data_IF_740126233371
#
_entry.id   IF_740126233371
#
_cell.length_a   1.000
_cell.length_b   1.000
_cell.length_c   1.000
_cell.angle_alpha   90.00
_cell.angle_beta   90.00
_cell.angle_gamma   90.00
#
_symmetry.space_group_name_H-M   'P 1'
#
loop_
_entity.id
_entity.type
_entity.pdbx_description
1 polymer ?
#
# COMPACT_ATOMS: atom_id res chain seq x y z
N UNK A 1 3.68 24.01 0.82
CA UNK A 1 3.98 23.33 -0.17
C UNK A 1 2.66 22.57 0.70
N UNK A 2 1.74 21.53 0.04
CA UNK A 2 0.53 20.82 0.42
C UNK A 2 1.26 19.56 0.63
N UNK A 3 0.35 19.09 2.09
CA UNK A 3 0.61 17.79 2.15
C UNK A 3 -0.60 17.20 1.99
N UNK A 4 -0.48 15.74 1.76
CA UNK A 4 -1.42 14.65 1.63
C UNK A 4 -1.25 13.22 2.73
N UNK A 5 -1.80 13.06 3.64
CA UNK A 5 -1.60 11.93 4.11
C UNK A 5 -2.42 10.67 3.86
N UNK A 6 -1.88 9.29 3.83
CA UNK A 6 -1.58 8.44 3.00
C UNK A 6 -1.41 7.24 3.79
N UNK A 7 -1.98 6.39 4.10
CA UNK A 7 -1.79 4.95 4.30
C UNK A 7 -0.76 3.93 3.26
N UNK A 8 -0.02 3.26 3.60
CA UNK A 8 0.57 2.00 2.19
C UNK A 8 0.10 1.16 3.31
N UNK A 9 -0.22 -0.13 2.94
CA UNK A 9 -0.48 -1.36 3.75
C UNK A 9 0.50 -2.09 2.70
N UNK A 10 1.26 -3.27 3.45
CA UNK A 10 1.62 -4.28 2.79
C UNK A 10 0.80 -5.73 3.75
N UNK A 11 0.78 -6.90 2.93
CA UNK A 11 0.12 -7.52 2.93
C UNK A 11 0.61 -8.93 2.89
N UNK A 12 1.31 -9.99 4.05
CA UNK A 12 1.99 -10.77 4.03
C UNK A 12 1.42 -12.20 4.54
N UNK A 13 1.44 -13.29 3.47
CA UNK A 13 1.11 -14.47 3.00
C UNK A 13 2.23 -15.36 3.49
N UNK A 14 2.94 -16.30 4.71
CA UNK A 14 3.83 -17.10 5.05
C UNK A 14 5.19 -15.98 4.19
N UNK A 15 6.29 -16.51 3.08
CA UNK A 15 7.07 -15.43 2.98
C UNK A 15 6.65 -15.01 1.76
N UNK A 16 5.74 -14.72 1.15
CA UNK A 16 5.45 -13.86 0.18
C UNK A 16 4.10 -12.50 0.83
N UNK A 17 4.70 -11.41 -0.26
CA UNK A 17 4.47 -9.86 -0.16
C UNK A 17 3.68 -10.04 -1.23
N UNK A 18 2.21 -9.43 -1.28
CA UNK A 18 1.23 -8.64 -2.01
C UNK A 18 1.29 -7.74 -2.65
N UNK A 19 1.62 -7.76 -3.81
CA UNK A 19 1.58 -6.71 -4.54
C UNK A 19 0.98 -6.47 -5.55
N UNK A 20 0.48 -4.88 -5.68
CA UNK A 20 -0.81 -4.34 -6.84
C UNK A 20 -0.44 -3.90 -7.59
N UNK A 21 -0.51 -3.85 -8.99
CA UNK A 21 -0.54 -2.67 -10.30
C UNK A 21 -1.67 -1.95 -10.49
N UNK A 22 -1.17 -0.48 -10.70
CA UNK A 22 -2.52 0.06 -10.54
C UNK A 22 -2.95 0.25 -11.87
N UNK A 23 -3.92 0.75 -11.96
CA UNK A 23 -5.13 -0.30 -13.04
C UNK A 23 -4.86 1.26 -13.83
N UNK A 24 -5.57 1.92 -15.32
CA UNK A 24 -5.34 2.91 -15.92
C UNK A 24 -6.52 3.77 -15.56
N UNK A 25 -7.47 3.66 -14.47
CA UNK A 25 -8.41 4.25 -14.34
C UNK A 25 -8.16 5.18 -13.27
N UNK A 26 -7.09 5.01 -12.42
CA UNK A 26 -7.06 5.61 -11.66
C UNK A 26 -6.38 7.03 -11.94
N UNK A 27 -6.11 8.39 -11.27
CA UNK A 27 -5.48 9.38 -11.48
C UNK A 27 -4.18 9.76 -12.09
N UNK A 28 -3.22 8.84 -11.04
CA UNK A 28 -1.60 9.13 -10.81
C UNK A 28 -1.32 7.56 -10.95
N UNK A 29 0.06 7.33 -11.30
CA UNK A 29 0.71 6.20 -11.29
C UNK A 29 0.37 5.21 -11.81
N UNK A 30 -0.22 5.10 -12.94
CA UNK A 30 -0.87 4.20 -13.70
C UNK A 30 0.12 3.20 -13.77
N UNK A 31 -0.19 1.65 -13.66
CA UNK A 31 0.36 0.91 -14.13
C UNK A 31 2.16 0.45 -13.33
N UNK A 32 1.82 1.31 -12.45
CA UNK A 32 2.99 0.96 -11.51
C UNK A 32 2.74 0.04 -10.77
N UNK A 33 3.54 -0.71 -10.04
CA UNK A 33 3.26 -1.62 -8.60
C UNK A 33 3.22 -0.83 -7.11
N UNK A 34 2.44 -1.37 -6.59
CA UNK A 34 2.21 -0.81 -5.30
C UNK A 34 1.64 -1.62 -3.94
N UNK A 35 1.70 -1.61 -3.02
CA UNK A 35 0.83 -1.82 -1.83
C UNK A 35 -0.21 -1.30 -1.65
N UNK A 36 -1.48 -1.72 -1.04
CA UNK A 36 -3.03 -0.97 -0.61
C UNK A 36 -2.51 0.69 -0.34
N UNK A 37 -3.22 1.46 -0.69
CA UNK A 37 -3.18 2.81 -0.56
C UNK A 37 -4.12 3.64 -0.70
N UNK A 38 -4.36 5.10 0.08
CA UNK A 38 -5.40 5.49 0.64
C UNK A 38 -5.53 6.68 1.36
N UNK A 39 -5.76 7.69 1.16
CA UNK A 39 -6.09 9.16 1.46
C UNK A 39 -6.51 8.97 2.32
N UNK A 40 -6.13 9.14 4.59
CA UNK A 40 -6.62 9.35 5.58
C UNK A 40 -7.25 10.83 5.54
N UNK A 41 -8.95 10.18 5.71
CA UNK A 41 -9.60 11.44 5.89
C UNK A 41 -9.58 12.26 7.23
N UNK A 42 -10.07 13.55 7.09
CA UNK A 42 -10.05 13.85 8.69
C UNK A 42 -10.33 13.13 10.14
N UNK A 43 -9.86 13.04 10.84
CA UNK A 43 -9.93 12.79 12.66
C UNK A 43 -10.33 10.95 12.23
N UNK A 44 -9.25 10.33 11.39
CA UNK A 44 -9.50 8.68 11.21
C UNK A 44 -8.04 8.71 12.03
N UNK A 45 -7.86 7.34 12.36
CA UNK A 45 -7.11 6.66 13.01
C UNK A 45 -6.25 5.53 11.87
N UNK A 46 -4.94 6.00 11.22
CA UNK A 46 -4.40 5.68 10.18
C UNK A 46 -4.49 4.11 10.23
N UNK A 47 -4.59 3.40 11.35
CA UNK A 47 -4.58 1.70 11.03
C UNK A 47 -6.14 1.52 10.97
N UNK A 48 -6.86 2.38 11.11
CA UNK A 48 -8.23 2.26 10.55
C UNK A 48 -8.47 1.92 9.29
N UNK A 49 -8.22 3.30 8.90
CA UNK A 49 -8.59 3.70 6.65
C UNK A 49 -7.43 2.70 6.46
N UNK A 50 -6.04 1.87 6.99
CA UNK A 50 -5.41 0.93 6.44
C UNK A 50 -6.41 -0.69 6.02
N UNK A 51 -7.34 -0.96 7.24
CA UNK A 51 -8.39 -1.80 6.62
C UNK A 51 -9.19 -1.81 6.35
N UNK A 52 -9.70 -0.50 5.96
CA UNK A 52 -10.89 -0.38 5.30
C UNK A 52 -10.64 -0.25 3.99
N UNK A 53 -9.07 0.28 3.27
CA UNK A 53 -8.34 0.22 2.10
C UNK A 53 -8.13 -1.25 1.22
N UNK A 54 -7.52 -1.96 2.61
CA UNK A 54 -7.78 -3.33 2.38
C UNK A 54 -9.09 -4.62 1.98
N UNK A 55 -9.82 -4.24 2.59
CA UNK A 55 -10.93 -4.61 2.62
C UNK A 55 -11.79 -4.25 0.65
N UNK A 56 -11.72 -2.64 0.74
CA UNK A 56 -11.74 -2.42 -0.63
C UNK A 56 -11.20 -2.49 -1.93
N UNK A 57 -9.79 -2.61 -1.75
CA UNK A 57 -8.62 -3.09 -2.66
C UNK A 57 -8.71 -4.46 -2.98
N UNK A 58 -8.40 -5.42 -2.13
CA UNK A 58 -8.11 -6.89 -2.06
C UNK A 58 -9.34 -8.06 -1.75
N UNK A 59 -10.14 -7.05 -0.80
CA UNK A 59 -11.33 -8.05 -0.76
C UNK A 59 -11.34 -8.73 0.80
N UNK A 60 -10.30 -8.30 1.33
CA UNK A 60 -9.58 -8.95 3.16
C UNK A 60 -10.38 -8.21 4.03
N UNK A 61 -11.29 -9.23 5.05
CA UNK A 61 -12.17 -8.64 6.31
C UNK A 61 -11.10 -8.08 7.47
N UNK A 62 -11.05 -7.17 7.72
CA UNK A 62 -10.31 -7.40 8.83
C UNK A 62 -10.35 -8.23 10.33
N UNK A 63 -11.21 -9.10 9.92
CA UNK A 63 -11.10 -10.27 10.82
C UNK A 63 -9.97 -11.30 10.51
N UNK A 64 -9.47 -10.87 9.69
CA UNK A 64 -8.80 -11.94 8.29
C UNK A 64 -6.90 -11.24 8.67
N UNK A 65 -7.03 -10.05 9.21
CA UNK A 65 -5.37 -9.87 9.20
C UNK A 65 -5.01 -9.06 10.75
N UNK A 66 -3.88 -9.42 10.50
CA UNK A 66 -3.04 -9.34 11.98
C UNK A 66 -2.11 -7.97 11.47
N UNK A 67 -1.86 -6.96 12.50
CA UNK A 67 -0.97 -6.37 12.42
C UNK A 67 0.49 -6.89 12.55
N UNK A 68 1.60 -6.46 12.20
CA UNK A 68 2.94 -7.09 11.97
C UNK A 68 4.01 -5.63 12.45
N UNK A 69 4.09 -5.24 12.10
CA UNK A 69 4.57 -3.80 12.06
C UNK A 69 3.97 -2.64 11.64
N UNK A 70 4.31 -1.49 12.01
CA UNK A 70 3.69 -0.43 11.65
C UNK A 70 5.01 1.09 11.67
N UNK A 71 4.73 1.66 11.35
CA UNK A 71 6.67 2.15 11.06
C UNK A 71 5.79 4.34 11.33
N UNK A 72 6.52 5.18 12.46
CA UNK A 72 5.92 6.52 11.95
C UNK A 72 5.58 7.23 10.92
N UNK A 73 5.28 7.94 10.31
CA UNK A 73 4.72 8.24 9.55
C UNK A 73 6.34 8.89 8.84
N UNK A 74 6.18 8.62 7.58
CA UNK A 74 7.29 8.76 6.57
C UNK A 74 7.09 9.94 5.45
N UNK A 75 7.90 11.40 5.33
CA UNK A 75 7.42 12.04 4.59
C UNK A 75 8.20 12.09 3.06
N UNK A 76 7.36 11.56 1.48
CA UNK A 76 8.06 11.57 0.31
C UNK A 76 7.71 12.73 -0.29
N UNK A 77 8.63 13.28 -0.71
CA UNK A 77 8.08 14.40 -2.19
C UNK A 77 8.56 13.55 -3.35
N UNK A 78 7.04 13.86 -3.93
CA UNK A 78 6.76 13.04 -4.91
C UNK A 78 7.56 13.68 -6.46
N UNK A 79 8.71 13.53 -7.36
CA UNK A 79 8.69 14.40 -8.16
C UNK A 79 7.59 14.79 -9.53
N UNK A 80 6.66 14.25 -9.25
CA UNK A 80 5.43 14.34 -10.39
C UNK A 80 4.63 15.50 -9.48
N UNK A 81 4.62 15.89 -8.81
CA UNK A 81 3.86 17.34 -8.15
C UNK A 81 4.31 18.32 -7.23
N UNK A 82 4.94 19.12 -8.00
CA UNK A 82 5.40 20.10 -7.36
C UNK A 82 4.87 20.59 -6.38
N UNK A 83 5.52 21.39 -5.36
CA UNK A 83 5.53 22.05 -3.99
C UNK A 83 4.03 20.95 -2.85
N UNK A 84 4.38 19.39 -3.51
CA UNK A 84 3.53 18.46 -2.68
C UNK A 84 3.94 17.82 -2.09
N UNK A 85 4.05 17.70 -1.05
CA UNK A 85 4.58 16.52 0.08
C UNK A 85 3.53 15.13 0.55
N UNK A 86 3.97 14.08 0.64
CA UNK A 86 3.44 12.96 1.37
C UNK A 86 3.66 12.37 2.61
N UNK A 87 2.59 12.50 3.62
CA UNK A 87 2.66 12.20 4.30
C UNK A 87 2.12 10.50 4.93
N UNK A 88 2.99 9.66 4.73
CA UNK A 88 3.07 8.04 4.32
C UNK A 88 3.10 7.15 5.84
N UNK A 89 1.61 6.86 6.66
CA UNK A 89 1.37 5.52 7.07
C UNK A 89 2.14 4.38 6.85
N UNK A 90 2.90 3.62 6.97
CA UNK A 90 3.04 2.23 6.51
C UNK A 90 2.67 1.05 7.71
N UNK A 91 1.78 0.21 7.29
CA UNK A 91 1.78 -0.87 7.40
C UNK A 91 2.05 -2.25 7.16
N UNK A 92 2.59 -2.86 7.78
CA UNK A 92 2.57 -4.41 7.41
C UNK A 92 1.92 -5.44 7.99
N UNK A 93 0.50 -6.21 7.30
CA UNK A 93 -0.46 -6.98 8.17
C UNK A 93 0.40 -8.31 7.18
N UNK A 94 -0.35 -9.50 8.82
CA UNK A 94 -0.53 -10.95 7.83
C UNK A 94 -1.59 -11.70 7.96
N UNK A 95 -1.77 -12.41 6.66
CA UNK A 95 -2.98 -13.11 6.67
C UNK A 95 -2.67 -14.19 6.12
N UNK A 96 -3.92 -15.33 6.62
CA UNK A 96 -3.64 -16.83 5.38
C UNK A 96 -4.86 -17.02 4.33
N UNK A 97 -5.21 -15.68 4.82
CA UNK A 97 -5.97 -15.54 3.01
C UNK A 97 -5.07 -15.73 1.59
N UNK A 98 -5.02 -16.04 0.60
CA UNK A 98 -4.50 -16.50 -0.44
C UNK A 98 -5.68 -15.72 -2.06
N UNK A 99 -6.66 -15.43 -1.83
CA UNK A 99 -7.74 -15.58 -2.64
C UNK A 99 -7.91 -13.75 -2.56
N UNK A 100 -7.64 -13.20 -3.79
CA UNK A 100 -7.97 -11.25 -3.68
C UNK A 100 -8.53 -10.87 -4.85
N UNK A 101 -9.82 -10.14 -4.07
CA UNK A 101 -10.61 -9.82 -5.44
C UNK A 101 -10.61 -8.25 -5.27
N UNK A 102 -10.23 -7.83 -6.49
CA UNK A 102 -9.84 -6.47 -6.70
C UNK A 102 -11.12 -5.44 -7.33
N UNK A 103 -10.73 -4.15 -6.77
CA UNK A 103 -11.79 -3.26 -7.09
C UNK A 103 -11.09 -2.33 -8.86
N UNK A 104 -11.73 -1.46 -8.71
CA UNK A 104 -11.14 -0.78 -10.11
C UNK A 104 -9.66 -0.19 -10.13
N UNK A 105 -9.64 -0.02 -8.55
CA UNK A 105 -8.18 0.73 -8.31
C UNK A 105 -6.73 -0.07 -9.11
N UNK A 106 -6.80 -0.98 -9.15
CA UNK A 106 -5.76 -2.36 -9.24
C UNK A 106 -6.37 -3.14 -10.42
N UNK A 107 -5.36 -3.24 -11.38
CA UNK A 107 -5.76 -4.48 -12.23
C UNK A 107 -5.27 -6.09 -12.57
N UNK A 108 -4.40 -5.67 -11.73
CA UNK A 108 -3.47 -7.28 -11.34
C UNK A 108 -2.64 -7.26 -10.04
N UNK A 109 -2.59 -8.25 -9.31
CA UNK A 109 -2.15 -8.32 -8.26
C UNK A 109 -1.15 -9.99 -8.35
N UNK A 110 0.14 -10.09 -7.23
CA UNK A 110 0.79 -10.57 -7.29
C UNK A 110 1.25 -10.97 -5.58
N UNK A 111 1.77 -12.19 -5.48
CA UNK A 111 2.70 -12.79 -4.29
C UNK A 111 4.02 -13.37 -4.73
N UNK A 112 4.38 -11.97 -4.27
CA UNK A 112 6.32 -12.05 -4.25
C UNK A 112 6.88 -12.32 -2.95
N UNK A 113 8.14 -12.52 -3.31
CA UNK A 113 9.35 -12.93 -2.54
C UNK A 113 9.34 -11.16 -2.59
N UNK A 114 10.00 -10.81 -1.51
CA UNK A 114 11.03 -9.46 -0.99
C UNK A 114 12.17 -9.09 -2.17
N UNK A 115 12.75 -10.04 -2.33
CA UNK A 115 14.03 -10.31 -3.05
C UNK A 115 13.61 -9.70 -5.19
N UNK A 116 12.03 -10.00 -5.18
CA UNK A 116 11.82 -10.03 -6.64
C UNK A 116 11.05 -8.44 -6.46
N UNK A 117 10.73 -7.91 -5.62
CA UNK A 117 10.46 -6.53 -5.85
C UNK A 117 11.23 -5.70 -6.71
N UNK A 118 12.45 -5.63 -6.85
CA UNK A 118 13.39 -5.37 -8.17
C UNK A 118 13.16 -5.25 -9.16
N UNK A 119 12.39 -6.59 -9.41
CA UNK A 119 11.50 -6.78 -10.82
C UNK A 119 10.66 -5.80 -11.29
N UNK A 120 9.83 -5.58 -10.43
CA UNK A 120 8.71 -4.23 -10.68
C UNK A 120 9.13 -2.77 -11.32
N UNK A 121 8.37 -2.44 -11.82
CA UNK A 121 8.29 -0.65 -11.69
C UNK A 121 6.93 -0.45 -10.39
N UNK A 122 7.39 0.17 -9.44
CA UNK A 122 7.11 0.61 -9.10
C UNK A 122 6.41 1.55 -8.52
N UNK A 123 5.56 2.17 -7.56
CA UNK A 123 5.82 4.31 -6.98
C UNK A 123 6.60 4.35 -6.69
N UNK A 124 7.25 5.32 -6.48
CA UNK A 124 8.44 6.49 -6.05
C UNK A 124 8.57 5.68 -4.30
N UNK A 125 9.46 5.42 -4.03
CA UNK A 125 10.24 4.98 -2.96
C UNK A 125 9.34 3.35 -2.01
N UNK A 126 8.35 2.89 -2.74
CA UNK A 126 7.97 1.70 -2.11
C UNK A 126 8.68 0.63 -1.70
N UNK A 127 10.17 0.69 -2.24
CA UNK A 127 11.54 -0.54 -1.68
C UNK A 127 11.73 0.06 -0.71
N UNK A 128 11.44 1.15 -0.12
CA UNK A 128 12.41 1.90 1.44
C UNK A 128 11.07 2.00 2.48
N UNK A 129 9.90 1.47 2.32
CA UNK A 129 8.76 1.62 2.97
C UNK A 129 8.54 0.23 3.36
N UNK A 130 8.84 -0.75 1.98
CA UNK A 130 8.80 -1.76 2.57
C UNK A 130 9.93 -2.60 3.61
N UNK A 131 10.71 -2.33 2.75
CA UNK A 131 11.98 -2.77 3.98
C UNK A 131 12.16 -2.42 5.43
N UNK A 132 11.69 -1.15 5.61
CA UNK A 132 11.67 -1.08 7.04
C UNK A 132 10.62 -1.23 7.31
N UNK A 133 9.42 -2.16 7.13
CA UNK A 133 8.69 -2.83 7.94
C UNK A 133 9.13 -4.35 7.67
N UNK A 134 10.26 -4.44 7.18
CA UNK A 134 10.06 -6.09 7.60
C UNK A 134 11.49 -6.68 8.69
#
# INVERSE_FOLDING_TARGET
MRSTRIITAFIKNNNKILILKRSDKVRSMKGLWSGVSGIIENNEIPINRAKIEIFEEVGIKKSKINLVKSIEKIKIISPQYENHEWEVFPFLFETKESEIKLNWENSEHKWINVKELKNYETVPSLDKILFNLL
#
